data_IF_936646907130
#
_entry.id   IF_936646907130
#
_cell.length_a   1.000
_cell.length_b   1.000
_cell.length_c   1.000
_cell.angle_alpha   90.00
_cell.angle_beta   90.00
_cell.angle_gamma   90.00
#
_symmetry.space_group_name_H-M   'P 1'
#
loop_
_entity.id
_entity.type
_entity.pdbx_description
1 polymer ?
#
# COMPACT_ATOMS: atom_id res chain seq x y z
N UNK A 1 -7.83 15.55 -12.02
CA UNK A 1 -7.87 14.34 -11.34
C UNK A 1 -9.13 14.52 -10.84
N UNK A 2 -9.81 13.22 -10.93
CA UNK A 2 -11.45 13.29 -10.93
C UNK A 2 -11.41 13.14 -9.03
N UNK A 3 -12.90 13.67 -8.79
CA UNK A 3 -12.97 13.04 -7.08
C UNK A 3 -12.28 11.78 -6.64
N UNK A 4 -12.64 10.93 -6.96
CA UNK A 4 -13.03 9.63 -6.79
C UNK A 4 -10.99 9.20 -6.72
N UNK A 5 -10.36 9.54 -7.84
CA UNK A 5 -9.63 9.59 -7.65
C UNK A 5 -8.36 10.45 -6.60
N UNK A 6 -9.34 11.67 -6.08
CA UNK A 6 -8.20 12.26 -5.46
C UNK A 6 -8.44 11.44 -3.80
N UNK A 7 -9.66 10.96 -3.78
CA UNK A 7 -10.03 10.42 -2.50
C UNK A 7 -8.68 9.43 -2.77
N UNK A 8 -9.24 8.81 -3.48
CA UNK A 8 -7.49 7.20 -3.93
C UNK A 8 -6.22 7.50 -3.32
N UNK A 9 -6.31 8.97 -3.95
CA UNK A 9 -4.50 8.89 -3.70
C UNK A 9 -4.46 9.29 -2.02
N UNK A 10 -5.28 10.10 -1.52
CA UNK A 10 -5.08 10.16 -0.34
C UNK A 10 -5.29 9.20 0.64
N UNK A 11 -6.07 8.13 0.08
CA UNK A 11 -6.20 6.78 1.05
C UNK A 11 -5.02 6.57 0.99
N UNK A 12 -4.62 6.16 -0.18
CA UNK A 12 -3.55 5.24 -0.93
C UNK A 12 -2.06 5.81 -0.03
N UNK A 13 -2.17 7.73 0.22
CA UNK A 13 -0.78 7.82 0.95
C UNK A 13 -1.17 7.91 2.60
N UNK A 14 -1.86 7.58 2.69
CA UNK A 14 -2.06 7.36 4.31
C UNK A 14 -1.85 5.55 4.45
N UNK A 15 -2.44 5.20 3.74
CA UNK A 15 -2.05 3.42 3.96
C UNK A 15 -0.65 3.22 3.39
N UNK A 16 0.24 3.98 2.98
CA UNK A 16 0.93 3.89 2.54
C UNK A 16 2.24 4.18 3.89
N UNK A 17 2.14 5.40 4.31
CA UNK A 17 2.81 5.68 5.63
C UNK A 17 2.61 4.47 6.67
N UNK A 18 1.55 4.47 7.05
CA UNK A 18 1.26 3.50 8.43
C UNK A 18 2.16 1.84 7.25
N UNK A 19 1.70 1.67 6.47
CA UNK A 19 2.84 0.38 6.11
C UNK A 19 3.99 0.34 6.08
N UNK A 20 4.86 1.21 5.56
CA UNK A 20 6.32 1.71 5.57
C UNK A 20 6.37 1.40 7.31
N UNK A 21 5.73 2.74 8.45
CA UNK A 21 5.72 2.48 9.70
C UNK A 21 6.21 1.05 10.22
N UNK A 22 4.84 0.29 9.84
CA UNK A 22 4.50 -1.28 10.53
C UNK A 22 5.46 -2.00 9.74
N UNK A 23 6.19 -2.02 8.68
CA UNK A 23 6.72 -2.74 8.22
C UNK A 23 8.61 -2.90 8.70
N UNK A 24 9.01 -1.46 8.68
CA UNK A 24 10.54 -1.14 9.69
C UNK A 24 10.16 -1.55 11.14
N UNK A 25 8.85 -2.01 11.67
CA UNK A 25 8.80 -2.36 12.84
C UNK A 25 8.82 -4.43 12.81
N UNK A 26 8.64 -4.63 11.75
CA UNK A 26 8.85 -6.61 11.71
C UNK A 26 10.43 -6.32 11.41
N UNK A 27 10.18 -7.60 12.48
CA UNK A 27 11.61 -8.08 12.52
C UNK A 27 11.95 -9.75 12.58
N UNK A 28 11.39 -10.38 11.25
CA UNK A 28 11.01 -11.99 11.18
C UNK A 28 12.49 -12.72 11.23
N UNK A 29 13.67 -11.98 11.13
CA UNK A 29 14.85 -12.89 11.41
C UNK A 29 15.23 -12.52 12.63
N UNK A 30 14.83 -11.78 13.96
CA UNK A 30 15.30 -12.00 14.91
C UNK A 30 15.31 -13.17 15.51
N UNK A 31 16.92 -13.40 16.21
CA UNK A 31 17.36 -14.60 16.75
C UNK A 31 16.25 -14.91 17.79
N UNK A 32 15.98 -16.36 18.69
CA UNK A 32 15.13 -16.87 19.26
C UNK A 32 13.75 -17.05 18.90
N UNK A 33 13.48 -16.70 17.53
CA UNK A 33 11.84 -17.19 17.29
C UNK A 33 12.13 -18.36 17.26
N UNK A 34 10.00 -19.10 17.33
CA UNK A 34 9.82 -20.52 17.27
C UNK A 34 9.35 -20.18 15.86
N UNK A 35 9.47 -21.72 15.27
CA UNK A 35 9.13 -21.80 13.96
C UNK A 35 7.49 -21.02 13.50
N UNK A 36 6.66 -21.52 14.47
CA UNK A 36 5.34 -20.93 14.10
C UNK A 36 5.16 -19.14 14.40
N UNK A 37 6.07 -18.49 15.17
CA UNK A 37 6.43 -17.40 15.45
C UNK A 37 7.33 -16.39 14.63
N UNK A 38 8.44 -17.01 13.63
CA UNK A 38 8.51 -16.81 12.43
C UNK A 38 8.23 -16.80 11.37
N UNK A 39 7.01 -17.54 10.78
CA UNK A 39 6.22 -17.73 9.85
C UNK A 39 5.00 -16.38 10.33
N UNK A 40 4.65 -16.35 11.13
CA UNK A 40 3.82 -14.97 11.68
C UNK A 40 3.96 -13.96 11.39
N UNK A 41 5.56 -13.70 11.82
CA UNK A 41 6.18 -12.70 11.85
C UNK A 41 6.49 -12.40 10.17
N UNK A 42 7.05 -13.00 9.13
CA UNK A 42 6.74 -12.73 7.83
C UNK A 42 5.21 -13.24 7.11
N UNK A 43 3.97 -13.33 7.38
CA UNK A 43 3.27 -12.67 7.52
C UNK A 43 2.39 -11.80 7.51
N UNK A 44 3.24 -11.05 8.78
CA UNK A 44 3.09 -9.94 8.71
C UNK A 44 4.05 -9.04 8.32
N UNK A 45 5.18 -8.71 8.10
CA UNK A 45 6.08 -7.98 7.09
C UNK A 45 5.19 -8.37 5.99
N UNK A 46 4.81 -9.31 5.31
CA UNK A 46 4.32 -9.44 3.41
C UNK A 46 3.32 -8.96 3.30
N UNK A 47 2.55 -8.75 4.47
CA UNK A 47 0.72 -8.16 4.45
C UNK A 47 1.18 -6.67 4.45
N UNK A 48 1.65 -5.92 5.60
CA UNK A 48 2.20 -4.93 5.21
C UNK A 48 3.31 -4.09 3.73
N UNK A 49 3.95 -4.93 3.25
CA UNK A 49 4.85 -5.19 2.34
C UNK A 49 3.54 -4.52 0.77
N UNK A 50 2.78 -6.24 0.53
CA UNK A 50 1.45 -5.58 -0.01
C UNK A 50 0.69 -4.05 0.37
N UNK A 51 0.28 -3.94 1.25
CA UNK A 51 -0.30 -2.44 1.77
C UNK A 51 0.40 -1.36 1.39
N UNK A 52 1.76 -1.55 1.47
CA UNK A 52 2.93 -0.42 0.93
C UNK A 52 2.86 -0.32 -0.87
N UNK A 53 2.76 -1.64 -1.30
CA UNK A 53 3.02 -1.46 -2.85
C UNK A 53 1.40 -0.98 -3.19
N UNK A 54 0.21 -1.18 -3.07
CA UNK A 54 -1.27 -0.72 -3.45
C UNK A 54 -1.09 0.72 -3.07
N UNK A 55 -1.12 1.00 -2.14
CA UNK A 55 -1.13 2.49 -1.52
C UNK A 55 0.43 3.50 -2.61
N UNK A 56 1.42 2.81 -2.68
CA UNK A 56 2.49 3.29 -3.46
C UNK A 56 1.56 3.56 -5.14
N UNK A 57 0.83 2.40 -5.57
CA UNK A 57 0.64 2.47 -6.88
C UNK A 57 -0.57 3.24 -6.54
N UNK A 58 -1.83 3.45 -5.69
CA UNK A 58 -2.50 4.43 -5.75
C UNK A 58 -1.92 6.20 -6.05
N UNK A 59 -0.81 6.62 -5.75
CA UNK A 59 0.03 7.71 -5.67
C UNK A 59 1.14 7.81 -7.06
N UNK A 60 1.61 6.72 -7.48
CA UNK A 60 2.05 6.74 -8.67
C UNK A 60 1.34 6.39 -9.99
N UNK A 61 0.17 6.03 -10.36
CA UNK A 61 -0.94 6.01 -11.58
C UNK A 61 -1.01 7.33 -11.56
N UNK A 62 -1.64 8.09 -11.04
CA UNK A 62 -1.82 9.64 -11.79
C UNK A 62 -0.76 10.50 -11.94
N UNK A 63 0.41 10.40 -11.74
CA UNK A 63 1.56 10.38 -12.12
C UNK A 63 2.56 10.00 -13.39
N UNK A 64 1.76 8.51 -13.70
CA UNK A 64 2.27 8.06 -14.85
C UNK A 64 2.66 8.57 -15.98
N UNK A 65 1.37 9.63 -16.57
CA UNK A 65 1.78 10.28 -17.57
C UNK A 65 2.58 11.45 -18.15
N UNK A 66 3.34 11.85 -16.69
CA UNK A 66 4.41 12.74 -16.89
C UNK A 66 6.08 11.92 -16.04
N UNK A 67 5.61 10.72 -15.98
CA UNK A 67 7.12 10.29 -15.59
C UNK A 67 7.97 9.70 -16.62
N UNK A 68 8.86 9.78 -16.95
CA UNK A 68 9.86 9.63 -18.08
C UNK A 68 10.51 8.31 -17.99
N UNK A 69 9.45 7.66 -18.51
CA UNK A 69 10.39 6.17 -18.42
C UNK A 69 10.30 4.98 -19.64
N UNK A 70 11.36 4.53 -19.36
CA UNK A 70 12.08 3.88 -21.24
C UNK A 70 10.87 2.61 -20.99
N UNK A 71 10.78 2.62 -22.63
CA UNK A 71 9.57 1.85 -23.14
C UNK A 71 9.65 0.07 -22.78
N UNK A 72 10.25 -0.43 -21.69
CA UNK A 72 10.53 -1.33 -21.79
C UNK A 72 9.94 -1.67 -20.29
N UNK A 73 9.98 -0.32 -19.49
CA UNK A 73 9.60 -0.39 -17.88
C UNK A 73 7.90 -0.26 -18.20
N UNK A 74 7.97 0.65 -19.32
CA UNK A 74 6.28 1.06 -19.37
C UNK A 74 5.24 -0.09 -19.41
N UNK A 75 5.60 -1.18 -20.50
CA UNK A 75 5.13 -2.52 -20.68
C UNK A 75 4.92 -3.37 -19.33
N UNK A 76 6.18 -3.62 -19.25
CA UNK A 76 5.75 -4.58 -17.52
C UNK A 76 4.68 -3.38 -16.85
N UNK A 77 4.83 -2.39 -16.05
CA UNK A 77 4.05 -2.00 -15.00
C UNK A 77 2.91 -2.07 -15.71
N UNK A 78 2.86 -1.27 -17.09
CA UNK A 78 0.82 -1.40 -17.24
C UNK A 78 0.23 -2.82 -17.09
N UNK A 79 1.54 -4.35 -17.72
CA UNK A 79 1.02 -5.35 -17.11
C UNK A 79 0.10 -5.68 -15.69
N UNK A 80 1.26 -4.65 -14.94
CA UNK A 80 0.68 -4.90 -13.44
C UNK A 80 -0.03 -4.05 -12.67
N UNK A 81 -0.28 -2.60 -13.66
CA UNK A 81 -0.96 -1.63 -13.22
C UNK A 81 -2.15 -1.29 -14.39
N UNK A 82 -2.63 -1.73 -14.95
CA UNK A 82 -3.95 -1.33 -15.89
C UNK A 82 -4.14 0.43 -15.70
N UNK A 83 -4.11 1.12 -16.24
CA UNK A 83 -3.89 2.44 -16.18
C UNK A 83 -5.35 3.39 -16.38
N UNK A 84 -6.45 2.30 -15.81
CA UNK A 84 -7.91 2.53 -15.65
C UNK A 84 -7.54 3.52 -14.23
N UNK A 85 -8.80 4.77 -14.19
CA UNK A 85 -8.72 5.28 -13.10
C UNK A 85 -9.36 4.03 -12.02
N UNK A 86 -9.33 4.63 -10.42
CA UNK A 86 -9.99 3.87 -9.90
C UNK A 86 -11.21 3.69 -9.76
N UNK A 87 -11.63 2.43 -9.38
CA UNK A 87 -13.07 2.44 -9.26
C UNK A 87 -13.82 2.61 -8.07
N UNK A 88 -15.00 2.75 -7.74
CA UNK A 88 -15.51 2.97 -6.41
C UNK A 88 -15.24 1.18 -5.55
N UNK A 89 -15.26 0.39 -6.00
CA UNK A 89 -14.59 -0.47 -5.14
C UNK A 89 -13.05 -0.68 -4.74
N UNK A 90 -12.23 -0.14 -5.72
CA UNK A 90 -10.65 0.36 -4.90
C UNK A 90 -11.07 1.44 -3.99
N UNK A 91 -11.23 2.45 -4.01
CA UNK A 91 -11.35 3.96 -2.99
C UNK A 91 -11.83 2.88 -2.40
N UNK A 92 -13.43 2.19 -1.95
CA UNK A 92 -13.87 1.73 -0.88
C UNK A 92 -12.84 0.70 0.30
N UNK A 93 -12.05 -0.17 -1.10
CA UNK A 93 -11.24 -0.78 0.01
C UNK A 93 -10.13 -0.30 0.46
N UNK A 94 -9.78 0.68 0.21
CA UNK A 94 -8.52 1.63 0.78
C UNK A 94 -8.81 2.87 1.96
N UNK A 95 -10.34 3.14 1.60
CA UNK A 95 -10.84 3.94 2.95
C UNK A 95 -11.27 2.86 4.04
N UNK A 96 -11.54 2.09 3.53
CA UNK A 96 -11.53 0.51 4.84
C UNK A 96 -10.09 0.53 5.69
N UNK A 97 -9.09 0.47 4.81
CA UNK A 97 -7.84 0.46 5.43
C UNK A 97 -7.78 1.49 6.21
N UNK A 98 -7.81 2.61 5.77
CA UNK A 98 -7.33 3.92 6.23
C UNK A 98 -8.48 4.14 7.89
N UNK A 99 -9.69 3.43 7.45
CA UNK A 99 -10.61 3.75 8.92
C UNK A 99 -9.86 2.86 10.08
N UNK A 100 -9.44 1.51 9.19
CA UNK A 100 -8.79 0.78 10.81
C UNK A 100 -7.52 1.16 11.16
N UNK A 101 -6.87 2.05 10.55
CA UNK A 101 -5.55 2.75 11.19
C UNK A 101 -5.74 3.80 11.71
N UNK A 102 -7.00 4.70 11.43
CA UNK A 102 -7.25 5.97 12.23
C UNK A 102 -7.73 5.64 13.65
N UNK A 103 -8.47 4.67 13.38
CA UNK A 103 -9.32 3.69 15.00
C UNK A 103 -8.10 2.81 15.19
N UNK A 104 -7.10 2.43 14.92
CA UNK A 104 -5.92 2.08 15.84
C UNK A 104 -5.37 3.43 16.22
N UNK A 105 -5.05 4.27 15.85
CA UNK A 105 -4.39 5.18 16.29
C UNK A 105 -5.09 6.08 17.83
N UNK A 106 -6.43 6.13 17.09
CA UNK A 106 -7.48 6.40 18.58
C UNK A 106 -7.59 5.64 19.77
N UNK A 107 -7.55 4.20 19.42
CA UNK A 107 -7.26 3.59 20.71
C UNK A 107 -6.40 3.65 21.38
N UNK A 108 -4.93 3.63 20.53
CA UNK A 108 -3.46 3.95 20.77
C UNK A 108 -2.90 5.20 21.28
N UNK A 109 -3.97 6.23 21.65
CA UNK A 109 -3.62 7.36 21.84
C UNK A 109 -4.50 8.00 23.45
#
# INVERSE_FOLDING_TARGET
MTTLQTIHVLAGLVVLAEALNKLERTAPCRPGLGLRERVTEWLKALAWLLLALGGAGALVAPLWRYLPMPPSTTELLALLMPLQGPTVQDVCLALGFVVLIVRTRVKEG
#
